data_IF_454257444803
#
_entry.id   IF_454257444803
#
_cell.length_a   1.000
_cell.length_b   1.000
_cell.length_c   1.000
_cell.angle_alpha   90.00
_cell.angle_beta   90.00
_cell.angle_gamma   90.00
#
_symmetry.space_group_name_H-M   'P 1'
#
loop_
_entity.id
_entity.type
_entity.pdbx_description
1 polymer ?
#
# COMPACT_ATOMS: atom_id res chain seq x y z
N UNK A 1 -78.36 -5.58 -6.58
CA UNK A 1 -77.48 -6.78 -5.73
C UNK A 1 -76.15 -6.87 -7.05
N UNK A 2 -74.93 -6.41 -6.40
CA UNK A 2 -74.13 -6.50 -6.91
C UNK A 2 -72.76 -6.77 -6.02
N UNK A 3 -72.36 -7.85 -5.96
CA UNK A 3 -71.61 -7.97 -4.47
C UNK A 3 -69.52 -7.79 -4.93
N UNK A 4 -69.11 -6.78 -3.97
CA UNK A 4 -68.16 -6.89 -4.61
C UNK A 4 -67.25 -7.62 -3.73
N UNK A 5 -66.52 -8.22 -4.95
CA UNK A 5 -65.03 -9.47 -4.58
C UNK A 5 -63.87 -8.09 -3.98
N UNK A 6 -63.82 -8.61 -2.91
CA UNK A 6 -62.42 -7.88 -2.13
C UNK A 6 -61.18 -9.23 -2.15
N UNK A 7 -60.34 -9.22 -2.97
CA UNK A 7 -59.52 -10.23 -2.80
C UNK A 7 -58.47 -9.70 -1.56
N UNK A 8 -58.63 -9.77 -0.79
CA UNK A 8 -57.13 -9.89 0.43
C UNK A 8 -56.15 -10.49 0.26
N UNK A 9 -55.10 -10.05 -0.16
CA UNK A 9 -54.11 -10.89 -0.53
C UNK A 9 -52.85 -10.69 0.25
N UNK A 10 -53.02 -10.63 1.59
CA UNK A 10 -52.24 -11.08 2.84
C UNK A 10 -51.60 -12.00 2.97
N UNK A 11 -50.32 -12.07 2.09
CA UNK A 11 -49.48 -13.39 2.28
C UNK A 11 -48.67 -12.26 3.28
N UNK A 12 -48.78 -12.86 4.37
CA UNK A 12 -47.82 -12.17 5.98
C UNK A 12 -46.83 -13.35 5.45
N UNK A 13 -45.59 -13.20 5.09
CA UNK A 13 -44.23 -14.13 5.21
C UNK A 13 -44.14 -14.16 6.56
N UNK A 14 -44.00 -15.12 6.90
CA UNK A 14 -43.65 -15.77 8.17
C UNK A 14 -42.54 -15.31 8.98
N UNK A 15 -42.87 -14.00 10.00
CA UNK A 15 -42.33 -13.03 10.74
C UNK A 15 -40.88 -14.06 11.08
N UNK A 16 -40.58 -15.57 10.85
CA UNK A 16 -38.86 -15.75 11.12
C UNK A 16 -38.44 -15.63 9.92
N UNK A 17 -38.78 -15.78 9.01
CA UNK A 17 -37.53 -15.63 7.37
C UNK A 17 -37.16 -14.82 7.64
N UNK A 18 -37.81 -12.86 8.16
CA UNK A 18 -37.54 -11.85 7.99
C UNK A 18 -36.39 -11.66 9.52
N UNK A 19 -36.73 -12.13 10.39
CA UNK A 19 -35.64 -12.30 12.02
C UNK A 19 -34.40 -12.69 11.36
N UNK A 20 -33.91 -14.41 10.63
CA UNK A 20 -33.61 -14.81 10.58
C UNK A 20 -32.75 -14.09 9.10
N UNK A 21 -33.08 -13.63 8.35
CA UNK A 21 -32.71 -13.03 7.10
C UNK A 21 -31.66 -11.84 8.14
N UNK A 22 -32.73 -10.86 8.94
CA UNK A 22 -31.64 -9.64 10.05
C UNK A 22 -30.51 -10.09 10.57
N UNK A 23 -30.64 -11.19 11.48
CA UNK A 23 -29.50 -11.80 12.27
C UNK A 23 -28.60 -12.19 11.60
N UNK A 24 -28.99 -13.02 10.29
CA UNK A 24 -27.71 -13.41 9.46
C UNK A 24 -27.13 -11.79 8.66
N UNK A 25 -27.73 -11.43 8.36
CA UNK A 25 -27.19 -9.45 7.96
C UNK A 25 -26.53 -9.15 9.04
N UNK A 26 -26.67 -9.24 10.23
CA UNK A 26 -25.72 -8.85 11.00
C UNK A 26 -24.72 -9.64 12.01
N UNK A 27 -24.87 -10.96 11.71
CA UNK A 27 -23.32 -11.13 11.82
C UNK A 27 -22.67 -11.27 11.14
N UNK A 28 -22.86 -10.65 9.66
CA UNK A 28 -21.92 -10.95 8.44
C UNK A 28 -21.78 -9.18 8.82
N UNK A 29 -22.48 -8.50 8.69
CA UNK A 29 -21.44 -7.04 9.18
C UNK A 29 -20.62 -6.95 10.51
N UNK A 30 -21.06 -7.73 11.88
CA UNK A 30 -20.33 -8.00 12.94
C UNK A 30 -19.12 -8.82 12.20
N UNK A 31 -19.12 -9.22 11.55
CA UNK A 31 -17.85 -10.81 10.96
C UNK A 31 -17.10 -9.64 10.19
N UNK A 32 -17.57 -8.86 9.52
CA UNK A 32 -17.08 -8.28 8.44
C UNK A 32 -16.07 -6.86 8.95
N UNK A 33 -17.19 -6.19 10.46
CA UNK A 33 -16.17 -5.78 11.27
C UNK A 33 -15.11 -6.04 12.19
N UNK A 34 -15.10 -7.23 12.23
CA UNK A 34 -14.37 -8.00 12.94
C UNK A 34 -13.25 -8.36 12.47
N UNK A 35 -13.27 -8.46 11.17
CA UNK A 35 -12.27 -9.05 10.01
C UNK A 35 -11.43 -8.04 9.76
N UNK A 36 -11.74 -6.91 9.62
CA UNK A 36 -10.99 -5.32 9.65
C UNK A 36 -10.70 -4.42 10.51
N UNK A 37 -10.59 -5.29 12.19
CA UNK A 37 -9.96 -4.73 12.94
C UNK A 37 -8.98 -5.74 13.29
N UNK A 38 -8.98 -6.89 12.27
CA UNK A 38 -8.23 -7.94 12.92
C UNK A 38 -6.57 -7.39 12.27
N UNK A 39 -5.12 -7.57 12.88
CA UNK A 39 -4.00 -6.85 12.37
C UNK A 39 -3.22 -7.81 11.15
N UNK A 40 -4.03 -8.79 11.34
CA UNK A 40 -3.51 -10.32 10.46
C UNK A 40 -4.58 -10.33 9.22
N UNK A 41 -5.83 -9.83 9.56
CA UNK A 41 -7.00 -9.73 8.04
C UNK A 41 -5.93 -9.98 6.51
N UNK A 42 -5.24 -9.05 6.44
CA UNK A 42 -4.66 -9.93 4.72
C UNK A 42 -3.44 -10.98 4.63
N UNK A 43 -3.43 -11.93 5.56
CA UNK A 43 -2.65 -12.77 5.49
C UNK A 43 -3.56 -13.73 4.96
N UNK A 44 -4.54 -14.16 5.55
CA UNK A 44 -5.47 -15.11 4.91
C UNK A 44 -6.17 -14.71 3.24
N UNK A 45 -6.10 -13.59 3.13
CA UNK A 45 -6.47 -12.72 1.10
C UNK A 45 -5.24 -13.34 0.94
N UNK A 46 -4.02 -13.09 1.19
CA UNK A 46 -2.79 -13.49 0.28
C UNK A 46 -2.85 -15.38 0.24
N UNK A 47 -3.26 -15.60 0.93
CA UNK A 47 -2.91 -17.79 0.90
C UNK A 47 -4.46 -17.58 0.32
N UNK A 48 -5.58 -17.67 0.40
CA UNK A 48 -6.67 -17.71 -0.69
C UNK A 48 -5.79 -17.50 -2.40
N UNK A 49 -5.69 -16.30 -2.18
CA UNK A 49 -5.19 -16.20 -3.87
C UNK A 49 -3.93 -16.97 -4.90
N UNK A 50 -3.17 -16.90 -3.63
CA UNK A 50 -2.02 -17.84 -3.69
C UNK A 50 -2.63 -19.45 -3.96
N UNK A 51 -3.43 -20.04 -3.57
CA UNK A 51 -4.18 -21.22 -3.38
C UNK A 51 -5.07 -21.08 -4.46
N UNK A 52 -6.18 -20.10 -5.05
CA UNK A 52 -7.09 -19.94 -6.11
C UNK A 52 -5.65 -20.30 -7.25
N UNK A 53 -4.63 -19.41 -7.25
CA UNK A 53 -3.94 -19.02 -8.52
C UNK A 53 -3.21 -20.90 -8.59
N UNK A 54 -2.97 -21.46 -7.71
CA UNK A 54 -2.43 -22.86 -8.25
C UNK A 54 -3.62 -23.74 -8.33
N UNK A 55 -4.37 -23.85 -7.96
CA UNK A 55 -5.28 -24.45 -8.86
C UNK A 55 -6.26 -24.22 -9.61
N UNK A 56 -6.35 -22.99 -9.94
CA UNK A 56 -7.12 -22.52 -11.43
C UNK A 56 -6.19 -21.64 -12.51
N UNK A 57 -5.55 -21.17 -12.18
CA UNK A 57 -4.63 -20.31 -12.82
C UNK A 57 -5.20 -18.87 -12.60
N UNK A 58 -6.40 -18.36 -11.68
CA UNK A 58 -6.74 -17.66 -12.12
C UNK A 58 -6.33 -16.46 -10.46
N UNK A 59 -6.02 -15.45 -10.40
CA UNK A 59 -5.27 -14.47 -9.34
C UNK A 59 -6.31 -14.69 -8.34
N UNK A 60 -7.66 -14.29 -8.66
CA UNK A 60 -9.02 -13.64 -7.84
C UNK A 60 -8.99 -14.70 -6.63
N UNK A 61 -9.14 -13.96 -5.31
CA UNK A 61 -9.10 -12.07 -5.37
C UNK A 61 -8.26 -11.07 -5.44
N UNK A 62 -7.11 -11.48 -6.01
CA UNK A 62 -6.18 -10.85 -6.60
C UNK A 62 -5.99 -10.34 -7.88
N UNK A 63 -5.37 -8.66 -7.95
CA UNK A 63 -5.03 -8.59 -9.36
C UNK A 63 -3.97 -9.25 -10.13
N UNK A 64 -2.68 -10.03 -9.03
CA UNK A 64 -1.57 -10.44 -9.67
C UNK A 64 -1.52 -11.98 -9.10
N UNK A 65 -0.91 -12.92 -8.90
CA UNK A 65 0.25 -13.79 -8.09
C UNK A 65 1.26 -13.76 -8.87
N UNK A 66 2.49 -13.52 -8.16
CA UNK A 66 3.84 -14.63 -8.69
C UNK A 66 4.52 -15.13 -8.16
N UNK A 67 4.87 -16.38 -8.68
CA UNK A 67 5.16 -17.70 -7.48
C UNK A 67 6.23 -17.85 -8.39
N UNK A 68 7.21 -17.15 -9.46
CA UNK A 68 8.53 -17.16 -9.60
C UNK A 68 9.55 -16.88 -8.37
N UNK A 69 10.39 -18.14 -8.38
CA UNK A 69 11.34 -18.35 -6.93
C UNK A 69 10.59 -18.78 -6.02
N UNK A 70 9.56 -19.11 -6.00
CA UNK A 70 8.68 -20.09 -4.76
C UNK A 70 8.30 -18.65 -3.45
N UNK A 71 7.98 -19.32 -2.58
CA UNK A 71 7.59 -18.62 -1.20
C UNK A 71 8.61 -17.73 -0.75
N UNK A 72 9.71 -17.54 -1.41
CA UNK A 72 10.86 -16.60 -0.62
C UNK A 72 11.06 -15.31 -1.76
N UNK A 73 10.55 -15.82 -2.91
CA UNK A 73 10.49 -14.23 -3.80
C UNK A 73 8.82 -13.94 -4.38
N UNK A 74 8.24 -14.82 -3.88
CA UNK A 74 6.90 -14.85 -4.76
C UNK A 74 5.85 -13.31 -4.03
N UNK A 75 5.30 -12.95 -4.52
CA UNK A 75 4.66 -11.87 -4.18
C UNK A 75 2.71 -11.62 -5.33
N UNK A 76 2.11 -11.34 -3.93
CA UNK A 76 0.38 -10.95 -4.87
C UNK A 76 0.08 -9.01 -5.19
N UNK A 77 -0.60 -8.80 -5.76
CA UNK A 77 -0.99 -7.22 -6.16
C UNK A 77 -2.54 -7.50 -5.90
N UNK A 78 -2.98 -6.95 -5.10
CA UNK A 78 -4.40 -6.36 -4.64
C UNK A 78 -4.65 -5.15 -4.30
N UNK A 79 -6.12 -5.13 -4.51
CA UNK A 79 -6.81 -3.98 -3.95
C UNK A 79 -7.17 -4.30 -2.41
N UNK A 80 -7.40 -3.98 -1.51
CA UNK A 80 -7.94 -4.32 -0.47
C UNK A 80 -9.84 -4.12 -0.61
N UNK A 81 -9.79 -5.53 0.06
CA UNK A 81 -11.78 -5.03 0.19
C UNK A 81 -12.32 -4.45 0.79
N UNK A 82 -11.50 -3.60 2.10
CA UNK A 82 -12.20 -3.06 3.03
C UNK A 82 -11.05 -1.73 2.98
N UNK A 83 -11.85 -1.06 3.10
CA UNK A 83 -10.67 0.44 3.28
C UNK A 83 -10.53 1.50 2.05
N UNK A 84 -8.94 2.21 2.20
CA UNK A 84 -8.74 2.56 0.80
C UNK A 84 -8.77 2.07 0.06
N UNK A 85 -9.28 2.77 -1.46
CA UNK A 85 -9.21 2.13 -2.95
C UNK A 85 -7.91 1.44 -3.33
N UNK A 86 -6.68 1.93 -3.09
CA UNK A 86 -5.46 1.63 -3.01
C UNK A 86 -4.49 0.49 -3.90
N UNK A 87 -4.10 0.09 -4.29
CA UNK A 87 -3.44 -0.62 -4.63
C UNK A 87 -1.95 -1.47 -4.24
N UNK A 88 -1.81 -2.44 -3.45
CA UNK A 88 -0.51 -2.58 -2.83
C UNK A 88 -0.13 -4.30 -3.15
N UNK A 89 1.03 -3.77 -3.10
CA UNK A 89 2.07 -5.37 -3.39
C UNK A 89 2.44 -5.68 -1.84
N UNK A 90 2.33 -7.25 -1.82
CA UNK A 90 2.65 -8.05 -0.28
C UNK A 90 3.55 -9.10 -1.06
N UNK A 91 4.13 -9.89 0.12
CA UNK A 91 5.34 -10.72 0.10
C UNK A 91 3.92 -11.75 -0.22
N UNK A 92 3.96 -13.38 -1.01
CA UNK A 92 3.54 -14.27 -0.19
C UNK A 92 3.84 -15.33 1.18
N UNK A 93 5.30 -14.91 1.48
CA UNK A 93 5.86 -15.25 2.88
C UNK A 93 5.37 -14.02 3.89
N UNK A 94 5.49 -14.75 5.08
CA UNK A 94 5.01 -14.11 6.24
C UNK A 94 6.33 -12.83 6.44
N UNK A 95 6.13 -11.57 6.03
CA UNK A 95 7.24 -10.46 6.95
C UNK A 95 6.30 -9.27 7.45
N UNK A 96 6.54 -9.05 8.56
CA UNK A 96 5.76 -8.30 9.47
C UNK A 96 5.96 -6.67 9.75
N UNK A 97 6.84 -5.95 8.74
CA UNK A 97 6.54 -4.93 7.94
C UNK A 97 8.37 -5.00 7.89
N UNK A 98 8.47 -3.64 7.41
CA UNK A 98 9.70 -2.73 7.70
C UNK A 98 11.14 -3.07 8.24
N UNK A 99 10.78 -3.33 10.16
CA UNK A 99 11.58 -3.83 10.88
C UNK A 99 11.68 -5.77 10.81
N UNK A 100 11.22 -5.95 9.73
CA UNK A 100 12.13 -7.61 9.34
C UNK A 100 12.81 -7.62 8.93
N UNK A 101 13.96 -8.53 10.16
CA UNK A 101 15.39 -8.61 9.12
C UNK A 101 15.30 -9.74 8.09
N UNK A 102 14.72 -10.55 7.60
CA UNK A 102 14.29 -10.97 6.16
C UNK A 102 14.36 -9.22 4.80
N UNK A 103 14.01 -9.06 4.74
CA UNK A 103 14.41 -7.43 4.11
C UNK A 103 15.89 -6.70 4.04
N UNK A 104 16.20 -6.93 5.64
CA UNK A 104 18.08 -6.35 5.24
C UNK A 104 18.69 -7.85 4.89
N UNK A 105 18.60 -8.47 4.47
CA UNK A 105 19.10 -10.15 3.88
C UNK A 105 19.70 -9.96 2.79
N UNK A 106 21.16 -10.05 1.93
CA UNK A 106 21.48 -9.61 0.57
C UNK A 106 20.38 -10.66 -0.52
N UNK A 107 19.84 -11.15 -0.19
CA UNK A 107 18.61 -12.33 -0.76
C UNK A 107 17.39 -11.96 -1.10
N UNK A 108 17.05 -10.96 -0.23
CA UNK A 108 16.14 -10.00 -0.12
C UNK A 108 15.17 -9.96 -1.24
N UNK A 109 14.22 -10.18 -1.99
CA UNK A 109 13.35 -9.83 -3.17
C UNK A 109 13.39 -8.22 -3.30
N UNK A 110 13.50 -7.55 -4.14
CA UNK A 110 13.48 -6.12 -4.20
C UNK A 110 12.09 -6.06 -4.16
N UNK A 111 11.19 -6.26 -3.23
CA UNK A 111 9.60 -5.94 -2.88
C UNK A 111 9.00 -4.41 -4.19
N UNK A 112 10.30 -3.14 -3.78
CA UNK A 112 9.85 -1.34 -4.57
C UNK A 112 9.66 -2.10 -5.73
N UNK A 113 11.29 -3.09 -6.16
CA UNK A 113 11.29 -2.86 -8.11
C UNK A 113 9.55 -3.84 -8.31
N UNK A 114 9.11 -4.79 -8.08
CA UNK A 114 7.83 -4.98 -7.77
C UNK A 114 6.73 -4.74 -7.78
N UNK A 115 6.42 -3.45 -6.94
CA UNK A 115 5.80 -2.56 -6.76
C UNK A 115 5.82 -1.46 -7.91
N UNK A 116 6.96 -1.26 -7.95
CA UNK A 116 6.93 -0.43 -9.25
C UNK A 116 6.57 -1.13 -10.79
N UNK A 117 6.96 -1.88 -10.82
CA UNK A 117 5.76 -2.91 -12.10
C UNK A 117 4.15 -2.80 -11.97
N UNK A 118 4.38 -2.84 -10.89
CA UNK A 118 2.96 -3.13 -10.45
C UNK A 118 2.16 -2.56 -10.43
N UNK A 119 2.53 -0.67 -10.69
CA UNK A 119 1.79 0.21 -11.01
C UNK A 119 1.22 0.45 -12.16
N UNK A 120 1.17 -0.21 -12.72
CA UNK A 120 -0.20 -0.68 -14.48
C UNK A 120 -1.17 -1.09 -13.97
N UNK A 121 -1.83 -1.35 -12.64
CA UNK A 121 -2.78 -1.96 -11.79
C UNK A 121 -3.64 -0.31 -11.40
N UNK A 122 -2.74 0.87 -11.22
CA UNK A 122 -3.02 2.34 -10.59
C UNK A 122 -3.53 3.00 -11.76
N UNK A 123 -4.76 3.88 -12.25
CA UNK A 123 -5.19 4.01 -13.17
C UNK A 123 -5.99 5.18 -12.78
N UNK A 124 -6.47 6.33 -13.98
CA UNK A 124 -7.57 7.47 -13.35
C UNK A 124 -8.55 6.61 -13.13
N UNK A 125 -9.67 8.11 -13.21
CA UNK A 125 -11.17 7.30 -12.80
C UNK A 125 -11.22 6.58 -14.55
N UNK A 126 -11.11 7.02 -15.23
CA UNK A 126 -11.12 6.56 -16.99
C UNK A 126 -10.54 5.40 -17.34
N UNK A 127 -10.05 5.07 -16.21
CA UNK A 127 -9.00 3.27 -16.78
C UNK A 127 -7.70 4.08 -17.48
N UNK A 128 -7.48 5.42 -17.26
CA UNK A 128 -5.66 5.30 -18.19
C UNK A 128 -4.57 5.54 -17.43
N UNK A 129 -3.60 4.92 -18.18
CA UNK A 129 -2.17 5.03 -17.43
C UNK A 129 -2.09 6.17 -16.54
N UNK A 130 -1.50 6.06 -15.32
CA UNK A 130 -1.27 7.24 -14.21
C UNK A 130 0.19 7.83 -15.36
N UNK A 131 0.81 8.78 -15.30
CA UNK A 131 2.13 9.58 -15.42
C UNK A 131 2.91 8.41 -14.30
N UNK A 132 3.97 7.99 -14.74
CA UNK A 132 4.84 7.52 -13.35
C UNK A 132 5.51 8.55 -12.65
N UNK A 133 5.61 9.80 -13.18
CA UNK A 133 6.05 10.78 -12.41
C UNK A 133 5.30 11.05 -10.75
N UNK A 134 3.86 10.30 -10.95
CA UNK A 134 3.07 11.00 -10.21
C UNK A 134 2.84 9.71 -9.51
N UNK A 135 3.67 8.42 -9.60
CA UNK A 135 3.53 7.10 -9.08
C UNK A 135 4.73 7.22 -7.56
N UNK A 136 4.16 7.20 -6.51
CA UNK A 136 4.36 7.24 -5.21
C UNK A 136 4.41 5.40 -4.62
N UNK A 137 5.19 5.09 -3.86
CA UNK A 137 5.50 4.01 -3.52
C UNK A 137 5.39 3.94 -1.45
N UNK A 138 4.98 3.29 -1.10
CA UNK A 138 4.92 3.93 0.48
C UNK A 138 4.70 2.55 1.62
N UNK A 139 5.25 2.44 2.33
CA UNK A 139 5.60 1.47 3.30
C UNK A 139 5.06 2.14 4.23
N UNK A 140 3.66 1.59 5.06
CA UNK A 140 3.71 1.93 6.79
C UNK A 140 4.13 1.35 7.74
N UNK A 141 5.19 2.93 8.52
CA UNK A 141 5.26 1.78 9.88
C UNK A 141 4.43 1.17 10.77
N UNK A 142 5.17 0.56 11.64
CA UNK A 142 4.54 -0.02 12.48
C UNK A 142 2.98 1.02 13.57
N UNK A 143 2.88 1.85 13.41
CA UNK A 143 1.67 2.89 14.13
C UNK A 143 0.78 2.97 13.51
N UNK A 144 1.35 3.06 11.51
CA UNK A 144 0.32 3.76 10.71
C UNK A 144 -0.42 2.45 10.05
N UNK A 145 0.23 1.30 10.30
CA UNK A 145 -0.18 0.13 9.38
C UNK A 145 -1.20 -0.59 9.95
N UNK A 146 -2.23 -1.05 9.49
CA UNK A 146 -3.75 -1.89 9.64
C UNK A 146 -2.95 -3.05 10.26
N UNK A 147 -2.42 -3.91 9.07
CA UNK A 147 -1.82 -5.04 8.56
C UNK A 147 -0.39 -5.53 9.24
N UNK A 148 -0.35 -6.49 10.18
CA UNK A 148 0.90 -6.78 10.20
C UNK A 148 1.74 -7.71 9.01
N UNK A 149 1.20 -7.88 7.92
CA UNK A 149 1.57 -8.28 6.64
C UNK A 149 2.12 -6.93 6.29
N UNK A 150 3.81 -7.25 5.73
CA UNK A 150 4.35 -6.42 4.91
C UNK A 150 3.60 -6.56 3.53
N UNK A 151 3.24 -4.74 3.27
CA UNK A 151 2.55 -4.29 1.89
C UNK A 151 3.19 -2.86 1.24
N UNK A 152 2.96 -2.95 0.42
CA UNK A 152 3.61 -1.50 -0.33
C UNK A 152 2.59 -0.96 -0.82
N UNK A 153 1.89 0.14 -0.49
CA UNK A 153 0.70 0.75 -1.15
C UNK A 153 1.53 1.20 -2.91
N UNK A 154 0.62 1.47 -3.70
CA UNK A 154 1.31 2.38 -4.83
C UNK A 154 -0.36 3.56 -5.25
N UNK A 155 0.19 4.12 -5.34
CA UNK A 155 -0.74 5.34 -5.44
C UNK A 155 -0.10 6.96 -6.21
N UNK A 156 -1.43 8.10 -6.82
CA UNK A 156 -0.50 9.50 -6.95
C UNK A 156 0.29 9.65 -5.33
N UNK A 157 1.09 10.33 -5.70
CA UNK A 157 1.89 11.49 -5.16
C UNK A 157 1.24 12.35 -5.26
N UNK A 158 0.57 13.25 -3.64
CA UNK A 158 -0.36 14.44 -3.22
C UNK A 158 0.78 15.42 -4.24
N UNK A 159 0.06 16.26 -5.03
CA UNK A 159 0.61 17.55 -5.62
C UNK A 159 2.17 18.33 -4.70
N UNK A 160 1.62 18.24 -3.45
CA UNK A 160 2.85 18.87 -2.55
C UNK A 160 4.14 18.21 -2.37
N UNK A 161 3.99 16.81 -2.39
CA UNK A 161 4.97 15.89 -2.13
C UNK A 161 5.62 15.39 -3.31
N UNK A 162 5.00 15.19 -4.62
CA UNK A 162 5.54 15.49 -5.90
C UNK A 162 6.15 16.28 -6.07
N UNK A 163 5.75 18.39 -6.01
CA UNK A 163 6.97 19.45 -6.16
C UNK A 163 7.60 19.19 -5.12
N UNK A 164 8.02 18.56 -3.91
CA UNK A 164 8.76 18.84 -2.98
C UNK A 164 10.23 17.58 -3.46
N UNK A 165 9.70 16.40 -4.00
CA UNK A 165 10.53 15.93 -4.53
C UNK A 165 11.66 16.37 -5.82
N UNK A 166 10.84 16.63 -6.22
CA UNK A 166 11.51 17.27 -7.59
C UNK A 166 12.81 18.41 -7.29
N UNK A 167 11.97 19.30 -6.13
CA UNK A 167 12.48 20.61 -5.80
C UNK A 167 14.00 20.09 -5.05
N UNK A 168 13.53 19.27 -4.35
CA UNK A 168 14.92 18.33 -3.71
C UNK A 168 15.78 17.91 -4.81
N UNK A 169 15.27 16.85 -5.42
CA UNK A 169 16.07 16.27 -6.46
C UNK A 169 16.96 17.18 -7.36
N UNK A 170 16.62 18.33 -7.28
CA UNK A 170 17.20 19.43 -8.40
C UNK A 170 18.57 20.01 -7.86
N UNK A 171 18.73 20.05 -6.31
CA UNK A 171 19.62 20.45 -5.42
C UNK A 171 20.67 19.42 -4.65
N UNK A 172 19.86 18.02 -4.51
CA UNK A 172 20.44 17.17 -3.47
C UNK A 172 21.47 16.43 -4.19
N UNK A 173 22.98 16.26 -4.23
CA UNK A 173 23.59 14.83 -4.76
C UNK A 173 23.48 13.87 -4.76
N UNK A 174 23.22 13.04 -5.78
CA UNK A 174 22.99 11.75 -6.21
C UNK A 174 23.94 10.57 -5.20
N UNK A 175 23.37 9.54 -4.85
CA UNK A 175 24.01 9.18 -4.06
C UNK A 175 24.24 9.13 -2.65
N UNK A 176 23.53 9.94 -2.00
CA UNK A 176 23.80 10.65 -0.54
C UNK A 176 22.23 10.75 -0.32
N UNK A 177 22.87 10.59 1.11
CA UNK A 177 21.51 11.12 2.25
C UNK A 177 21.30 12.55 2.71
N UNK A 178 20.40 13.82 2.04
CA UNK A 178 20.29 14.60 2.85
C UNK A 178 18.88 15.14 3.07
N UNK A 179 18.63 16.02 4.11
CA UNK A 179 17.55 15.91 4.22
C UNK A 179 16.90 17.12 3.47
N UNK A 180 15.27 16.51 3.19
CA UNK A 180 14.49 16.71 2.20
C UNK A 180 13.53 18.41 2.74
N UNK A 181 13.40 17.78 4.29
CA UNK A 181 12.50 19.04 4.84
C UNK A 181 10.83 18.20 4.71
N UNK A 182 9.86 19.33 4.82
CA UNK A 182 8.55 18.68 4.77
C UNK A 182 8.51 18.23 2.89
N UNK A 183 8.27 17.02 2.94
CA UNK A 183 6.76 16.64 1.73
C UNK A 183 5.53 17.05 1.72
N UNK A 184 5.03 16.85 2.94
CA UNK A 184 3.34 17.13 3.05
C UNK A 184 4.03 18.18 4.76
N UNK A 185 2.82 19.07 4.99
CA UNK A 185 2.96 19.46 5.72
C UNK A 185 3.39 19.24 7.15
N UNK A 186 4.14 19.98 8.33
CA UNK A 186 4.46 19.06 9.41
C UNK A 186 5.32 18.10 9.28
N UNK A 187 5.69 17.53 8.21
CA UNK A 187 6.19 16.25 8.42
C UNK A 187 7.88 17.01 7.86
N UNK A 188 9.13 16.24 8.35
CA UNK A 188 10.33 15.78 8.14
C UNK A 188 11.17 14.31 7.69
N UNK A 189 11.47 14.59 5.77
CA UNK A 189 12.07 13.38 5.60
C UNK A 189 13.56 13.75 5.01
N UNK A 190 13.88 12.49 4.50
CA UNK A 190 15.62 12.52 4.14
C UNK A 190 15.21 11.80 2.84
N UNK A 191 16.08 12.58 2.40
CA UNK A 191 15.81 11.36 0.09
C UNK A 191 17.11 11.62 0.08
N UNK A 192 17.20 10.32 -0.89
CA UNK A 192 18.21 9.94 -1.17
C UNK A 192 18.08 9.47 -2.88
N UNK A 193 18.67 10.61 -3.86
CA UNK A 193 18.70 10.43 -5.23
C UNK A 193 19.40 9.38 -5.69
N UNK A 194 19.10 8.47 -6.26
CA UNK A 194 19.88 6.94 -6.56
C UNK A 194 20.70 7.35 -7.88
N UNK A 195 20.05 8.63 -8.85
CA UNK A 195 21.33 8.63 -10.03
C UNK A 195 20.51 7.43 -11.18
N UNK A 196 19.40 6.43 -10.94
CA UNK A 196 19.08 5.67 -11.33
C UNK A 196 17.97 5.61 -11.75
N UNK A 197 17.31 5.15 -13.14
CA UNK A 197 16.11 5.01 -13.69
C UNK A 197 15.42 3.71 -13.43
N UNK A 198 16.01 2.77 -12.94
CA UNK A 198 15.78 1.36 -13.25
C UNK A 198 15.83 1.08 -11.48
N UNK A 199 14.62 0.59 -10.51
CA UNK A 199 14.23 0.53 -9.83
C UNK A 199 14.98 -0.90 -8.63
N UNK A 200 15.19 -1.76 -9.97
CA UNK A 200 15.67 -3.23 -9.41
C UNK A 200 16.98 -3.15 -8.91
N UNK A 201 18.26 -1.55 -9.55
CA UNK A 201 19.32 -1.87 -8.96
C UNK A 201 19.31 -1.19 -8.14
N UNK A 202 18.02 -0.61 -7.42
CA UNK A 202 18.17 0.08 -5.93
C UNK A 202 17.41 -0.95 -4.46
N UNK A 203 17.47 -0.59 -3.73
CA UNK A 203 17.43 -1.40 -2.50
C UNK A 203 17.33 -0.37 -1.33
N UNK A 204 15.31 0.05 -1.51
CA UNK A 204 14.82 0.63 -1.02
C UNK A 204 14.95 0.53 0.54
N UNK A 205 14.80 -0.69 0.93
CA UNK A 205 15.19 -0.73 2.34
C UNK A 205 16.06 -0.64 3.02
N UNK A 206 17.06 -1.59 2.74
CA UNK A 206 18.62 -1.71 2.93
C UNK A 206 18.75 -0.37 3.15
N UNK A 207 18.72 0.44 2.21
CA UNK A 207 19.21 2.15 1.89
C UNK A 207 18.46 3.03 2.95
N UNK A 208 17.45 3.30 3.17
CA UNK A 208 16.25 3.50 4.29
C UNK A 208 16.49 3.36 5.93
N UNK A 209 16.68 1.69 6.01
CA UNK A 209 17.13 1.13 7.36
C UNK A 209 18.59 1.56 7.56
N UNK A 210 19.67 1.19 6.99
CA UNK A 210 20.91 2.01 7.30
C UNK A 210 20.86 3.49 7.62
N UNK A 211 20.33 4.33 6.92
CA UNK A 211 20.36 5.52 7.30
C UNK A 211 19.85 5.58 8.24
N UNK A 212 18.58 5.29 8.66
CA UNK A 212 17.46 5.27 9.96
C UNK A 212 18.26 5.04 11.01
N UNK A 213 19.42 3.96 11.42
CA UNK A 213 19.55 2.93 12.11
C UNK A 213 20.54 4.05 13.44
N UNK A 214 21.03 5.01 12.73
CA UNK A 214 21.76 5.97 13.75
C UNK A 214 20.67 7.17 13.90
N UNK A 215 19.57 7.13 13.51
CA UNK A 215 18.59 8.64 13.75
C UNK A 215 17.47 7.92 14.76
N UNK A 216 17.38 6.97 14.89
CA UNK A 216 16.09 6.40 15.58
C UNK A 216 16.37 5.17 16.46
N UNK A 217 15.99 4.66 17.41
CA UNK A 217 15.99 3.32 18.10
C UNK A 217 14.95 2.31 17.97
N UNK A 218 13.75 2.99 17.26
CA UNK A 218 12.51 2.16 16.66
C UNK A 218 12.36 2.06 15.35
N UNK A 219 13.26 1.44 15.00
CA UNK A 219 13.34 0.81 13.78
C UNK A 219 11.52 0.49 12.72
N UNK A 220 11.21 0.35 13.91
CA UNK A 220 9.68 -0.47 13.37
C UNK A 220 8.81 0.62 12.32
N UNK A 221 9.11 1.91 13.28
CA UNK A 221 8.22 3.39 13.13
C UNK A 221 9.14 4.15 11.97
N UNK A 222 10.08 3.42 11.28
CA UNK A 222 10.37 3.96 10.00
C UNK A 222 9.46 3.92 8.59
N UNK A 223 9.43 5.40 8.42
CA UNK A 223 8.56 4.93 7.10
C UNK A 223 9.44 5.06 5.56
N UNK A 224 8.96 4.11 4.86
CA UNK A 224 9.66 4.22 3.91
C UNK A 224 8.89 4.78 2.72
N UNK A 225 9.36 5.15 1.18
CA UNK A 225 8.75 5.84 0.58
C UNK A 225 9.74 5.91 -0.81
N UNK A 226 9.21 5.82 -2.26
CA UNK A 226 9.84 6.02 -3.38
C UNK A 226 9.20 6.59 -4.16
N UNK A 227 9.66 7.87 -4.55
CA UNK A 227 9.52 8.43 -6.21
C UNK A 227 9.80 8.47 -7.20
N UNK A 228 9.61 8.34 -8.21
CA UNK A 228 10.42 8.56 -9.66
C UNK A 228 10.39 10.67 -9.90
N UNK A 229 11.50 10.89 -9.85
CA UNK A 229 10.98 12.54 -10.35
C UNK A 229 11.89 12.56 -11.66
N UNK A 230 11.75 13.63 -12.50
CA UNK A 230 12.74 14.44 -13.42
C UNK A 230 13.51 16.13 -13.25
N UNK A 231 14.77 15.98 -13.37
CA UNK A 231 15.13 16.84 -13.15
C UNK A 231 16.27 17.09 -14.51
N UNK A 232 15.97 18.73 -15.32
CA UNK A 232 16.58 19.00 -16.30
C UNK A 232 16.18 17.98 -17.24
N UNK A 233 15.58 17.12 -17.53
CA UNK A 233 14.93 16.30 -18.64
C UNK A 233 15.54 14.62 -18.18
N UNK A 234 16.54 14.87 -16.95
CA UNK A 234 16.82 13.56 -16.65
C UNK A 234 15.70 12.61 -15.34
N UNK A 235 15.62 11.60 -15.94
CA UNK A 235 14.53 10.59 -14.57
C UNK A 235 15.61 9.80 -13.74
N UNK A 236 14.83 9.96 -12.11
CA UNK A 236 15.89 9.33 -11.45
C UNK A 236 14.82 8.74 -10.23
N UNK A 237 15.03 7.49 -9.50
CA UNK A 237 13.99 7.29 -8.46
C UNK A 237 15.01 8.06 -7.19
N UNK A 238 14.34 8.49 -6.15
CA UNK A 238 14.52 9.04 -5.05
C UNK A 238 13.98 7.61 -4.07
N UNK A 239 14.82 7.33 -2.68
CA UNK A 239 14.44 6.89 -1.68
C UNK A 239 14.38 7.71 -0.90
N UNK A 240 13.02 8.02 0.06
CA UNK A 240 12.49 8.58 1.36
C UNK A 240 12.57 7.65 2.41
N UNK A 241 12.85 8.33 3.35
CA UNK A 241 12.81 7.97 4.46
C UNK A 241 12.36 8.87 5.85
N UNK A 242 11.66 8.67 7.26
CA UNK A 242 11.03 9.49 8.13
C UNK A 242 11.10 8.81 9.21
N UNK A 243 10.90 9.39 10.54
CA UNK A 243 10.96 8.68 11.62
C UNK A 243 9.90 9.58 12.54
N UNK A 244 9.22 8.71 13.61
CA UNK A 244 8.68 9.55 14.54
C UNK A 244 9.95 10.35 15.82
N UNK A 245 9.63 11.41 16.33
CA UNK A 245 10.37 12.47 16.77
C UNK A 245 11.63 13.24 16.10
N UNK A 246 11.76 13.08 14.81
CA UNK A 246 12.41 14.16 13.92
C UNK A 246 11.99 15.54 14.05
N UNK A 247 12.77 16.22 14.25
CA UNK A 247 12.48 17.81 14.52
C UNK A 247 11.18 18.28 13.83
N UNK A 248 10.15 18.63 15.36
CA UNK A 248 9.17 19.07 14.46
C UNK A 248 7.79 17.43 13.85
N UNK A 249 8.52 16.92 14.18
CA UNK A 249 7.71 15.77 13.63
C UNK A 249 6.79 15.34 14.91
N UNK A 250 5.72 15.54 15.09
CA UNK A 250 5.01 14.81 16.31
C UNK A 250 4.37 13.48 16.03
N UNK A 251 4.33 13.31 14.82
CA UNK A 251 3.20 11.69 14.79
C UNK A 251 4.17 11.29 13.73
N UNK A 252 3.60 9.72 13.25
CA UNK A 252 4.39 9.16 12.40
C UNK A 252 3.44 9.26 10.96
N UNK A 253 4.10 9.34 9.83
CA UNK A 253 3.46 9.32 8.69
C UNK A 253 3.48 8.34 7.66
N UNK A 254 2.26 7.76 7.32
CA UNK A 254 1.81 7.05 6.22
C UNK A 254 1.67 7.43 5.04
N UNK A 255 1.38 6.29 4.21
CA UNK A 255 1.11 6.47 2.53
C UNK A 255 -0.48 6.89 2.78
N UNK A 256 -1.32 7.66 3.82
CA UNK A 256 -2.55 8.31 3.23
C UNK A 256 -2.18 9.90 3.58
N UNK A 257 -0.91 10.42 4.08
CA UNK A 257 -0.09 11.85 4.02
C UNK A 257 0.70 11.65 3.16
N UNK A 258 0.96 11.08 1.92
CA UNK A 258 1.87 10.68 0.78
C UNK A 258 0.82 10.83 -0.16
N UNK A 259 -0.13 9.84 -0.37
CA UNK A 259 -0.84 9.26 -1.60
C UNK A 259 -1.94 9.52 -1.71
N UNK A 260 -2.26 10.00 -3.03
CA UNK A 260 -4.07 9.98 -3.23
C UNK A 260 -4.10 8.51 -4.00
N UNK A 261 -5.36 8.08 -3.88
CA UNK A 261 -5.60 7.08 -4.75
C UNK A 261 -7.13 6.70 -6.06
N UNK A 262 -7.43 8.21 -5.61
CA UNK A 262 -8.08 8.35 -7.13
C UNK A 262 -6.98 9.22 -8.21
N UNK A 263 -6.30 9.90 -7.93
CA UNK A 263 -5.11 10.64 -8.89
C UNK A 263 -5.96 11.27 -9.82
N UNK A 264 -6.62 12.26 -9.14
CA UNK A 264 -7.02 12.96 -9.50
C UNK A 264 -6.63 14.35 -9.85
N UNK A 265 -5.57 14.72 -8.97
CA UNK A 265 -4.63 15.77 -9.44
C UNK A 265 -4.17 16.06 -9.78
#
# INVERSE_FOLDING_TARGET
>A
MIESWRWRLSRLLPSSLFTGALIAGAIAIVGIWAFSLDRQALWPVIRACVANSRLTGSPFPCLEVKLEGGAQRGFVVLRPPIGQPDTILSPIRWVSGVESPLLMSPEAPNYFADAWNARRFVTDADGRPIDPLRIGLVVNPKERRTQDQLHIHIGCLVPEAEAALQAFAARAPAGQWSKLGALVPHSVFWGFPTGSTDLATVEPFRLAMAAMAGMTQNQANVTVAVGLTSVAGRKEFVVLATYPGAPHQWWTMGSDDLLEYDCQG
#
